data_IF_856482997724
#
_entry.id   IF_856482997724
#
_cell.length_a   1.000
_cell.length_b   1.000
_cell.length_c   1.000
_cell.angle_alpha   90.00
_cell.angle_beta   90.00
_cell.angle_gamma   90.00
#
_symmetry.space_group_name_H-M   'P 1'
#
loop_
_entity.id
_entity.type
_entity.pdbx_description
1 polymer ?
#
# COMPACT_ATOMS: atom_id res chain seq x y z
N UNK A 1 27.23 -11.57 29.44
CA UNK A 1 25.92 -11.90 28.67
C UNK A 1 26.26 -11.96 27.08
N UNK A 2 26.50 -13.30 26.77
CA UNK A 2 27.18 -13.77 25.53
C UNK A 2 26.49 -12.95 24.35
N UNK A 3 26.94 -11.62 23.64
CA UNK A 3 26.75 -11.33 22.43
C UNK A 3 27.57 -11.81 21.30
N UNK A 4 26.38 -13.10 20.85
CA UNK A 4 26.85 -14.13 19.71
C UNK A 4 25.39 -13.97 18.96
N UNK A 5 25.14 -14.44 17.75
CA UNK A 5 24.16 -14.08 17.00
C UNK A 5 23.88 -15.74 16.61
N UNK A 6 22.79 -16.27 17.47
CA UNK A 6 22.59 -17.75 17.03
C UNK A 6 22.17 -17.92 15.59
N UNK A 7 22.21 -16.92 14.71
CA UNK A 7 22.04 -17.47 13.30
C UNK A 7 22.80 -17.37 12.84
N UNK A 8 24.14 -16.59 12.80
CA UNK A 8 25.30 -17.16 12.08
C UNK A 8 27.03 -17.30 13.13
N UNK A 9 26.63 -17.61 14.13
CA UNK A 9 27.67 -17.18 15.49
C UNK A 9 28.61 -16.72 15.62
N UNK A 10 28.49 -15.06 14.76
CA UNK A 10 29.23 -13.91 14.86
C UNK A 10 28.73 -13.34 16.25
N UNK A 11 29.53 -12.55 16.64
CA UNK A 11 29.78 -10.95 17.29
C UNK A 11 28.80 -10.44 17.12
N UNK A 12 28.10 -10.23 17.84
CA UNK A 12 26.97 -8.97 17.53
C UNK A 12 27.19 -7.70 18.58
N UNK A 13 27.58 -6.55 17.86
CA UNK A 13 27.71 -5.44 18.84
C UNK A 13 26.10 -4.70 18.98
N UNK A 14 26.14 -3.14 19.96
CA UNK A 14 25.05 -2.78 20.55
C UNK A 14 24.40 -1.91 19.43
N UNK A 15 24.83 -1.56 18.58
CA UNK A 15 24.51 -1.18 17.08
C UNK A 15 23.90 -1.47 16.20
N UNK A 16 23.73 -2.71 16.38
CA UNK A 16 24.33 -3.53 14.66
C UNK A 16 23.14 -4.70 15.17
N UNK A 17 22.62 -4.93 16.56
CA UNK A 17 21.86 -5.86 17.52
C UNK A 17 20.18 -5.65 17.36
N UNK A 18 19.49 -6.56 16.86
CA UNK A 18 18.34 -7.08 16.98
C UNK A 18 17.58 -7.81 18.06
N UNK A 19 16.52 -7.37 18.95
CA UNK A 19 16.16 -8.32 19.87
C UNK A 19 15.32 -8.78 19.79
N UNK A 20 15.36 -10.51 19.52
CA UNK A 20 14.21 -11.35 18.88
C UNK A 20 14.01 -12.53 19.54
N UNK A 21 12.82 -12.91 20.25
CA UNK A 21 12.66 -13.92 20.66
C UNK A 21 13.71 -14.46 22.00
N UNK A 22 14.18 -13.02 22.77
CA UNK A 22 14.74 -13.07 24.31
C UNK A 22 16.20 -13.23 23.39
N UNK A 23 16.66 -13.42 22.46
CA UNK A 23 18.00 -13.19 22.02
C UNK A 23 18.24 -12.63 21.18
N UNK A 24 19.70 -11.59 20.87
CA UNK A 24 20.22 -10.76 20.46
C UNK A 24 20.84 -11.26 19.20
N UNK A 25 20.56 -10.68 17.50
CA UNK A 25 20.59 -10.99 16.46
C UNK A 25 21.44 -9.76 15.68
N UNK A 26 21.87 -10.18 15.17
CA UNK A 26 22.29 -9.10 13.70
C UNK A 26 20.94 -7.87 13.21
N UNK A 27 20.52 -7.07 12.75
CA UNK A 27 19.63 -6.31 12.31
C UNK A 27 19.35 -7.45 10.61
N UNK A 28 20.24 -7.74 9.83
CA UNK A 28 20.45 -8.60 8.83
C UNK A 28 19.49 -9.73 9.00
N UNK A 29 20.21 -11.02 10.04
CA UNK A 29 20.01 -11.91 10.44
C UNK A 29 18.31 -12.40 11.33
N UNK A 30 17.68 -10.95 11.44
CA UNK A 30 16.63 -11.07 12.59
C UNK A 30 15.85 -10.54 11.10
N UNK A 31 16.15 -9.92 10.31
CA UNK A 31 15.12 -9.37 9.14
C UNK A 31 14.87 -11.14 8.35
N UNK A 32 15.87 -12.03 8.29
CA UNK A 32 15.49 -13.19 7.15
C UNK A 32 14.46 -14.04 8.06
N UNK A 33 15.21 -14.51 9.37
CA UNK A 33 14.76 -15.19 10.35
C UNK A 33 12.43 -14.79 10.62
N UNK A 34 12.39 -13.13 10.27
CA UNK A 34 10.69 -12.92 10.71
C UNK A 34 10.47 -13.07 8.89
N UNK A 35 11.57 -12.97 7.62
CA UNK A 35 10.88 -13.63 6.32
C UNK A 35 10.16 -14.70 6.76
N UNK A 36 11.86 -15.79 7.17
CA UNK A 36 11.16 -17.17 7.16
C UNK A 36 9.62 -17.48 7.75
N UNK A 37 9.37 -17.06 8.99
CA UNK A 37 8.14 -16.91 9.69
C UNK A 37 7.24 -16.50 9.27
N UNK A 38 7.21 -15.16 8.42
CA UNK A 38 5.90 -14.64 7.84
C UNK A 38 5.71 -15.63 6.58
N UNK A 39 6.79 -16.11 5.95
CA UNK A 39 6.39 -17.32 4.70
C UNK A 39 6.14 -18.71 5.40
N UNK A 40 6.26 -19.40 6.27
CA UNK A 40 5.78 -20.44 7.54
C UNK A 40 4.47 -19.97 8.01
N UNK A 41 4.09 -18.75 8.29
CA UNK A 41 3.25 -18.60 8.76
C UNK A 41 1.58 -18.73 7.31
N UNK A 42 0.36 -19.54 8.32
CA UNK A 42 -0.41 -19.64 6.89
C UNK A 42 -0.73 -18.18 6.73
N UNK A 43 -1.00 -18.09 5.71
CA UNK A 43 -1.43 -16.41 4.76
C UNK A 43 -2.62 -16.41 5.09
N UNK A 44 -2.83 -16.02 6.07
CA UNK A 44 -4.73 -15.91 6.48
C UNK A 44 -5.21 -14.95 5.83
N UNK A 45 -4.44 -13.96 5.60
CA UNK A 45 -5.38 -12.80 4.44
C UNK A 45 -4.27 -12.64 3.26
N UNK A 46 -4.51 -13.42 2.49
CA UNK A 46 -4.34 -13.44 0.70
C UNK A 46 -6.26 -12.69 0.38
N UNK A 47 -6.66 -12.08 0.42
CA UNK A 47 -7.81 -11.15 0.53
C UNK A 47 -6.99 -10.80 -1.06
N UNK A 48 -6.92 -11.93 -1.94
CA UNK A 48 -7.23 -11.61 -3.64
C UNK A 48 -8.64 -12.40 -3.57
N UNK A 49 -9.66 -11.48 -3.09
CA UNK A 49 -11.11 -11.69 -3.36
C UNK A 49 -11.12 -10.59 -4.53
N UNK A 50 -11.17 -11.40 -5.83
CA UNK A 50 -12.06 -10.87 -6.86
C UNK A 50 -13.04 -10.59 -6.20
N UNK A 51 -13.50 -9.06 -5.85
CA UNK A 51 -14.73 -8.84 -5.49
C UNK A 51 -15.27 -8.60 -6.40
N UNK A 52 -16.32 -9.84 -6.67
CA UNK A 52 -16.78 -10.17 -7.80
C UNK A 52 -18.06 -9.66 -7.63
N UNK A 53 -18.44 -8.55 -8.79
CA UNK A 53 -19.87 -7.57 -8.28
C UNK A 53 -20.99 -8.44 -8.70
N UNK A 54 -20.81 -9.53 -8.92
CA UNK A 54 -21.98 -10.60 -9.44
C UNK A 54 -22.17 -11.50 -8.21
N UNK A 55 -23.34 -11.48 -7.67
CA UNK A 55 -23.92 -12.39 -6.79
C UNK A 55 -23.87 -13.79 -6.88
N UNK A 56 -24.23 -14.47 -8.17
CA UNK A 56 -24.20 -15.78 -8.88
C UNK A 56 -23.30 -16.10 -8.69
N UNK A 57 -22.12 -15.71 -9.19
CA UNK A 57 -20.71 -16.37 -9.43
C UNK A 57 -19.81 -16.08 -8.02
N UNK A 58 -20.21 -16.06 -6.88
CA UNK A 58 -19.87 -15.67 -5.24
C UNK A 58 -19.92 -17.50 -5.13
N UNK A 59 -21.47 -17.92 -5.49
CA UNK A 59 -22.25 -19.38 -4.80
C UNK A 59 -21.24 -20.15 -5.41
N UNK A 60 -20.41 -20.15 -6.38
CA UNK A 60 -20.13 -21.42 -7.24
C UNK A 60 -18.31 -21.53 -6.75
N UNK A 61 -18.12 -20.39 -5.70
CA UNK A 61 -16.31 -20.76 -5.48
C UNK A 61 -16.99 -21.68 -4.24
N UNK A 62 -15.73 -22.37 -4.02
CA UNK A 62 -15.57 -23.80 -3.49
C UNK A 62 -15.45 -23.42 -1.88
N UNK A 63 -15.41 -22.10 -1.17
CA UNK A 63 -14.92 -20.94 -0.37
C UNK A 63 -16.15 -19.92 -0.19
N UNK A 64 -17.35 -20.14 0.14
CA UNK A 64 -18.10 -19.45 -0.02
C UNK A 64 -18.25 -18.05 1.46
N UNK A 65 -18.30 -16.36 1.10
CA UNK A 65 -17.50 -16.12 2.06
C UNK A 65 -18.53 -15.69 3.68
N UNK A 66 -18.08 -15.92 4.47
CA UNK A 66 -18.48 -16.41 5.82
C UNK A 66 -19.59 -15.87 6.07
N UNK A 67 -20.99 -16.64 6.27
CA UNK A 67 -21.61 -15.91 6.62
C UNK A 67 -21.83 -14.49 7.51
N UNK A 68 -22.57 -13.66 6.68
CA UNK A 68 -22.42 -12.27 7.77
C UNK A 68 -22.99 -12.41 9.23
N UNK A 69 -24.28 -13.20 9.44
CA UNK A 69 -24.77 -13.60 10.49
C UNK A 69 -23.81 -13.63 11.90
N UNK A 70 -22.78 -14.35 11.48
CA UNK A 70 -21.90 -14.91 12.51
C UNK A 70 -20.87 -13.66 12.73
N UNK A 71 -20.93 -12.58 12.75
CA UNK A 71 -19.67 -11.59 13.16
C UNK A 71 -20.20 -11.06 14.45
N UNK A 72 -19.83 -11.55 15.48
CA UNK A 72 -19.74 -10.35 16.60
C UNK A 72 -18.58 -9.61 16.71
N UNK A 73 -19.04 -8.47 16.37
CA UNK A 73 -17.71 -7.77 16.87
C UNK A 73 -16.70 -7.65 17.86
N UNK A 74 -15.19 -7.68 17.73
CA UNK A 74 -14.77 -7.82 19.15
C UNK A 74 -14.94 -6.24 20.18
N UNK A 75 -15.53 -6.68 21.64
CA UNK A 75 -15.71 -5.43 22.68
C UNK A 75 -14.90 -4.25 21.87
N UNK A 76 -15.85 -3.07 21.64
CA UNK A 76 -15.64 -1.71 20.99
C UNK A 76 -14.69 -1.06 22.42
N UNK A 77 -13.06 -1.25 22.14
CA UNK A 77 -12.17 -0.29 23.23
C UNK A 77 -12.38 0.77 22.82
N UNK A 78 -12.47 1.77 23.97
CA UNK A 78 -12.28 3.31 23.07
C UNK A 78 -11.07 3.83 22.85
N UNK A 79 -10.81 3.89 21.61
CA UNK A 79 -9.75 4.34 20.81
C UNK A 79 -8.80 5.70 22.06
N UNK A 80 -7.85 5.44 22.33
CA UNK A 80 -7.36 6.94 22.62
C UNK A 80 -7.16 7.92 21.81
N UNK A 81 -7.96 9.21 22.43
CA UNK A 81 -7.98 10.00 21.87
C UNK A 81 -6.80 10.81 20.67
N UNK A 82 -7.37 10.70 19.40
CA UNK A 82 -5.76 11.31 18.73
C UNK A 82 -5.66 12.53 18.79
N UNK A 83 -4.75 13.39 18.83
CA UNK A 83 -4.27 14.48 18.60
C UNK A 83 -5.25 15.41 17.97
N UNK A 84 -5.32 16.84 18.02
CA UNK A 84 -6.17 17.83 17.04
C UNK A 84 -5.51 17.76 15.82
N UNK A 85 -6.51 17.38 14.64
CA UNK A 85 -6.35 17.54 13.80
C UNK A 85 -5.19 18.54 13.05
N UNK A 86 -4.47 18.67 12.02
CA UNK A 86 -4.12 19.68 11.52
C UNK A 86 -4.98 20.70 10.59
N UNK A 87 -5.01 21.98 10.93
CA UNK A 87 -5.83 22.81 10.15
C UNK A 87 -5.88 23.16 9.02
N UNK A 88 -6.59 23.51 8.25
CA UNK A 88 -6.71 23.13 6.75
C UNK A 88 -6.00 24.39 5.97
N UNK A 89 -5.07 24.51 5.65
CA UNK A 89 -4.65 25.42 4.63
C UNK A 89 -5.92 26.40 3.80
N UNK A 90 -5.60 27.51 3.45
CA UNK A 90 -6.68 27.93 2.67
C UNK A 90 -6.30 28.11 1.27
N UNK A 91 -7.69 27.50 0.82
CA UNK A 91 -8.02 27.21 -0.89
C UNK A 91 -7.63 28.38 -1.81
N UNK A 92 -6.29 28.50 -2.86
CA UNK A 92 -6.59 29.17 -3.41
C UNK A 92 -7.91 29.27 -4.46
N UNK A 93 -8.12 30.32 -4.62
CA UNK A 93 -9.57 31.24 -5.44
C UNK A 93 -9.29 31.21 -6.90
N UNK A 94 -9.87 30.27 -7.36
CA UNK A 94 -9.91 29.69 -8.66
C UNK A 94 -9.96 31.02 -10.02
N UNK A 95 -9.01 30.90 -10.44
CA UNK A 95 -8.64 32.38 -11.92
C UNK A 95 -9.91 32.32 -12.53
N UNK A 96 -10.17 32.96 -13.74
CA UNK A 96 -11.36 32.96 -14.83
C UNK A 96 -10.72 31.76 -15.46
N UNK A 97 -11.71 31.14 -16.29
CA UNK A 97 -11.71 30.18 -17.52
C UNK A 97 -11.43 31.11 -18.56
N UNK A 98 -10.14 30.72 -19.47
CA UNK A 98 -10.08 31.02 -20.67
C UNK A 98 -10.59 30.26 -21.35
N UNK A 99 -11.42 30.78 -22.18
CA UNK A 99 -12.23 30.01 -23.45
C UNK A 99 -11.33 28.91 -24.80
N UNK A 100 -12.15 27.85 -24.82
CA UNK A 100 -11.72 26.54 -25.67
C UNK A 100 -10.57 26.74 -26.84
N UNK A 101 -9.73 26.72 -26.67
CA UNK A 101 -8.67 27.03 -27.87
C UNK A 101 -8.13 25.13 -28.47
N UNK A 102 -8.78 24.93 -29.64
CA UNK A 102 -8.63 23.90 -29.89
C UNK A 102 -7.41 22.92 -30.03
N UNK A 103 -7.38 22.11 -28.41
CA UNK A 103 -6.64 21.31 -28.87
C UNK A 103 -5.71 20.17 -29.63
N UNK A 104 -4.35 20.14 -29.50
CA UNK A 104 -4.15 18.93 -30.65
C UNK A 104 -4.20 17.56 -30.60
N UNK A 105 -4.89 17.34 -31.19
CA UNK A 105 -5.15 15.78 -31.31
C UNK A 105 -4.04 14.74 -31.13
N UNK A 106 -3.19 15.16 -31.42
CA UNK A 106 -1.86 14.06 -31.13
C UNK A 106 -0.51 14.59 -30.97
N UNK A 107 0.70 13.45 -30.60
CA UNK A 107 1.34 14.04 -29.64
C UNK A 107 2.47 14.06 -30.31
N UNK A 108 3.10 15.04 -30.44
CA UNK A 108 4.22 14.96 -31.32
C UNK A 108 5.60 14.83 -30.99
N UNK A 109 5.81 14.02 -29.71
CA UNK A 109 6.71 13.31 -29.55
C UNK A 109 6.35 11.50 -29.49
N UNK A 110 5.26 10.88 -29.68
CA UNK A 110 4.94 9.53 -29.55
C UNK A 110 3.83 9.03 -30.30
N UNK A 111 3.35 10.45 -31.04
CA UNK A 111 2.46 10.54 -31.94
C UNK A 111 0.51 8.94 -31.47
N UNK A 112 0.70 9.24 -29.73
CA UNK A 112 -0.15 9.11 -29.13
C UNK A 112 -1.00 9.89 -29.55
N UNK A 113 -2.34 9.20 -29.75
CA UNK A 113 -3.84 10.06 -29.44
C UNK A 113 -3.91 10.92 -28.06
N UNK A 114 -4.10 11.99 -28.16
CA UNK A 114 -4.34 12.81 -26.86
C UNK A 114 -5.70 13.48 -26.62
N UNK A 115 -6.62 13.17 -25.68
CA UNK A 115 -7.81 14.05 -25.06
C UNK A 115 -7.64 15.29 -25.41
N UNK A 116 -8.21 16.19 -26.10
CA UNK A 116 -8.28 17.09 -25.70
C UNK A 116 -8.49 18.16 -24.03
N UNK A 117 -7.94 18.80 -23.79
CA UNK A 117 -7.46 19.41 -22.35
C UNK A 117 -6.57 18.52 -21.49
N UNK A 118 -5.81 17.48 -21.88
CA UNK A 118 -4.45 16.97 -21.31
C UNK A 118 -3.39 18.05 -21.45
N UNK A 119 -2.30 18.39 -20.19
CA UNK A 119 -1.13 19.07 -20.05
C UNK A 119 -0.06 18.35 -20.46
N UNK A 120 -0.39 17.02 -20.38
CA UNK A 120 0.78 15.72 -20.68
C UNK A 120 0.50 14.82 -21.36
N UNK A 121 1.43 14.32 -22.07
CA UNK A 121 1.00 12.84 -22.62
C UNK A 121 0.66 11.72 -22.02
N UNK A 122 -0.17 11.23 -21.98
CA UNK A 122 -0.47 9.72 -21.13
C UNK A 122 0.42 8.52 -21.29
N UNK A 123 0.86 8.76 -22.75
CA UNK A 123 1.87 7.75 -23.11
C UNK A 123 3.41 7.34 -23.10
N UNK A 124 3.95 9.04 -23.43
CA UNK A 124 4.87 9.45 -23.01
C UNK A 124 5.36 10.14 -22.09
N UNK A 125 4.72 11.07 -21.14
CA UNK A 125 4.64 11.52 -20.40
C UNK A 125 5.24 12.86 -20.24
N UNK A 126 5.83 13.16 -21.62
CA UNK A 126 5.69 14.76 -22.41
C UNK A 126 4.62 15.84 -22.41
N UNK A 127 5.65 16.89 -21.71
CA UNK A 127 4.35 18.59 -21.48
C UNK A 127 3.61 18.36 -23.12
N UNK A 128 2.86 18.56 -22.91
CA UNK A 128 2.05 19.11 -24.22
C UNK A 128 2.07 20.10 -24.19
N UNK A 129 2.53 20.91 -25.51
CA UNK A 129 2.65 22.21 -25.90
C UNK A 129 1.17 22.68 -26.54
N UNK A 130 0.76 23.37 -25.08
CA UNK A 130 -1.09 23.84 -25.84
C UNK A 130 -0.53 25.04 -26.76
#
# INVERSE_FOLDING_TARGET
MSNICPYCDKRVYAAESNFYKGKNYHIICASRLEREEKAAAPKVFAIHEQIFCNPEENSQHKYPLAPIDGYVPPPITPAPASAPAPTKAPTPTKAPTPAPTKAPTNCSKCSADIKPNNKFCTGCGNKLIA
#
